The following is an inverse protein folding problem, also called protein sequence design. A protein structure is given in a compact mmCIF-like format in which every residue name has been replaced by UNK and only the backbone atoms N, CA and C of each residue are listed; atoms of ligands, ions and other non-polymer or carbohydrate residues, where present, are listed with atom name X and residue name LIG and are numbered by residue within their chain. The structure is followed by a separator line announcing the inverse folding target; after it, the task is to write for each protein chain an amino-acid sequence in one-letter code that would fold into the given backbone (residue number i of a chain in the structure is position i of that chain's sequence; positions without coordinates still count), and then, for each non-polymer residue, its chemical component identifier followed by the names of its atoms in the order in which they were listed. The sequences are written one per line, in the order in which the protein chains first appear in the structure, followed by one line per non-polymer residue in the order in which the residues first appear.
data_IF_533190983638
#
_entry.id   IF_533190983638
#
_cell.length_a   1.000
_cell.length_b   1.000
_cell.length_c   1.000
_cell.angle_alpha   90.00
_cell.angle_beta   90.00
_cell.angle_gamma   90.00
#
_symmetry.space_group_name_H-M   'P 1'
#
loop_
_entity.id
_entity.type
_entity.pdbx_description
1 polymer ?
#
# COMPACT_ATOMS: atom_id res chain seq x y z
N UNK A 1 3.40 5.35 -12.63
CA UNK A 1 3.22 5.85 -10.93
C UNK A 1 3.98 6.35 -10.16
N UNK A 2 2.93 7.59 -10.15
CA UNK A 2 3.20 8.55 -9.25
C UNK A 2 2.24 9.23 -8.29
N UNK A 3 3.20 9.88 -7.23
CA UNK A 3 2.53 9.79 -5.44
C UNK A 3 2.50 11.47 -5.77
N UNK A 4 1.05 11.74 -5.06
CA UNK A 4 0.35 12.83 -5.15
C UNK A 4 0.22 13.00 -3.50
N UNK A 5 0.50 13.93 -2.53
CA UNK A 5 -0.16 13.93 -0.91
C UNK A 5 -0.98 14.97 -1.35
N UNK A 6 -2.41 14.31 -1.01
CA UNK A 6 -3.45 15.32 -0.76
C UNK A 6 -3.82 16.07 0.74
N UNK A 7 -3.55 14.81 1.52
CA UNK A 7 -3.92 15.01 3.15
C UNK A 7 -2.98 14.99 4.37
N UNK A 8 -2.19 15.38 4.50
CA UNK A 8 -1.83 14.74 5.62
C UNK A 8 -1.84 15.76 7.32
N UNK A 9 -2.37 14.29 7.84
CA UNK A 9 -2.08 15.31 9.39
C UNK A 9 -1.38 14.35 10.48
N UNK A 10 -1.07 14.60 11.79
CA UNK A 10 -0.25 13.61 12.81
C UNK A 10 -0.88 12.33 12.30
N UNK A 11 -2.84 11.77 12.19
CA UNK A 11 -2.53 10.90 12.04
C UNK A 11 -3.40 9.84 10.71
N UNK A 12 -3.34 10.72 9.73
CA UNK A 12 -4.16 10.57 8.77
C UNK A 12 -2.90 10.83 7.70
N UNK A 13 -2.88 9.99 6.55
CA UNK A 13 -2.10 10.68 5.63
C UNK A 13 -3.50 9.97 4.12
N UNK A 14 -3.69 11.12 3.46
CA UNK A 14 -4.36 11.13 1.73
C UNK A 14 -3.30 11.30 0.65
N UNK A 15 -3.42 9.99 -0.09
CA UNK A 15 -2.57 10.41 -1.29
C UNK A 15 -3.25 9.43 -2.49
N UNK A 16 -3.00 10.37 -3.42
CA UNK A 16 -3.74 10.33 -4.96
C UNK A 16 -2.37 9.33 -5.87
N UNK A 17 -2.71 8.00 -6.74
CA UNK A 17 -1.73 6.99 -7.06
C UNK A 17 -1.48 7.48 -8.22
N UNK A 18 -1.30 7.39 -9.20
CA UNK A 18 -1.13 7.83 -10.65
C UNK A 18 -1.30 6.86 -11.31
N UNK A 19 -2.03 5.81 -12.30
CA UNK A 19 -1.76 4.54 -12.94
C UNK A 19 -1.77 3.41 -12.07
N UNK A 20 -2.38 3.37 -10.77
CA UNK A 20 -2.13 1.96 -9.77
C UNK A 20 -3.99 1.89 -10.14
N UNK A 21 -3.87 0.75 -10.33
CA UNK A 21 -5.10 -0.10 -10.48
C UNK A 21 -5.56 -1.30 -9.63
N UNK A 22 -6.64 -1.61 -9.25
CA UNK A 22 -6.88 -2.93 -8.25
C UNK A 22 -5.85 -3.80 -7.69
N UNK A 23 -5.07 -3.94 -8.87
CA UNK A 23 -3.92 -5.39 -8.70
C UNK A 23 -2.80 -4.49 -7.66
N UNK A 24 -2.45 -3.46 -7.46
CA UNK A 24 -2.17 -2.88 -6.37
C UNK A 24 -2.11 -2.66 -5.50
N UNK A 25 -3.67 -2.05 -5.55
CA UNK A 25 -4.27 -1.02 -4.43
C UNK A 25 -5.09 -2.62 -3.40
N UNK A 26 -5.86 -3.72 -4.07
CA UNK A 26 -5.98 -4.29 -2.86
C UNK A 26 -5.03 -5.37 -1.91
N UNK A 27 -3.64 -5.58 -2.59
CA UNK A 27 -2.69 -6.28 -1.99
C UNK A 27 -2.42 -5.42 -0.54
N UNK A 28 -2.38 -3.84 -1.17
CA UNK A 28 -1.53 -3.07 -0.34
C UNK A 28 -2.34 -2.55 0.90
N UNK A 29 -3.68 -2.57 0.74
CA UNK A 29 -5.13 -1.90 1.26
C UNK A 29 -5.07 -3.49 2.78
N UNK A 30 -5.14 -4.57 1.86
CA UNK A 30 -4.91 -5.94 3.08
C UNK A 30 -3.97 -6.00 3.63
N UNK A 31 -2.61 -5.36 3.23
CA UNK A 31 -1.74 -5.24 4.34
C UNK A 31 -1.59 -4.40 5.35
N UNK A 32 -2.34 -2.85 4.91
CA UNK A 32 -2.39 -1.92 6.00
C UNK A 32 -3.59 -2.33 6.57
N UNK A 33 -4.59 -2.55 6.30
CA UNK A 33 -5.69 -3.43 7.54
C UNK A 33 -5.10 -4.45 8.34
N UNK A 34 -4.08 -5.18 8.13
CA UNK A 34 -3.74 -6.27 9.52
C UNK A 34 -2.66 -5.27 10.33
N UNK A 35 -2.03 -4.40 9.77
CA UNK A 35 -1.27 -3.71 10.69
C UNK A 35 -1.79 -3.14 12.28
N UNK A 36 -1.37 -3.78 13.24
CA UNK A 36 -2.20 -3.17 14.78
C UNK A 36 -2.37 -1.77 14.90
N UNK A 37 -1.36 -0.90 14.63
CA UNK A 37 -1.56 0.43 14.09
C UNK A 37 -2.39 1.51 13.30
N UNK A 38 -2.89 0.46 11.99
CA UNK A 38 -3.88 1.14 11.82
C UNK A 38 -4.82 1.07 12.00
N UNK A 39 -6.21 2.06 11.84
CA UNK A 39 -7.45 2.13 12.41
C UNK A 39 -8.79 2.05 11.28
N UNK A 40 -8.08 2.42 10.03
CA UNK A 40 -8.73 2.61 8.91
C UNK A 40 -7.86 2.42 7.62
N UNK A 41 -8.28 1.84 6.84
CA UNK A 41 -7.39 1.79 5.37
C UNK A 41 -7.80 1.40 4.25
N UNK A 42 -8.63 2.50 3.61
CA UNK A 42 -9.28 2.47 2.30
C UNK A 42 -8.95 3.15 1.08
N UNK A 43 -9.18 2.68 -0.16
CA UNK A 43 -9.16 3.72 -1.46
C UNK A 43 -10.30 4.01 -2.09
N UNK A 44 -11.08 5.25 -2.90
CA UNK A 44 -11.72 5.20 -3.46
C UNK A 44 -11.57 6.06 -4.92
N UNK A 45 -12.11 5.47 -5.69
CA UNK A 45 -12.27 6.04 -7.39
C UNK A 45 -12.96 7.08 -7.75
N UNK A 46 -13.55 8.37 -7.70
CA UNK A 46 -14.48 8.70 -7.92
C UNK A 46 -15.46 8.35 -9.73
N UNK A 47 -14.46 8.20 -10.09
CA UNK A 47 -14.90 7.44 -11.59
C UNK A 47 -14.12 6.34 -12.02
N UNK A 48 -14.18 4.85 -11.73
CA UNK A 48 -13.71 3.94 -11.86
C UNK A 48 -12.71 3.71 -13.44
N UNK A 49 -12.93 4.52 -14.53
CA UNK A 49 -12.03 4.48 -16.07
C UNK A 49 -11.48 5.99 -15.87
N UNK A 50 -11.81 6.93 -15.35
CA UNK A 50 -10.95 7.90 -15.56
C UNK A 50 -10.20 9.35 -14.67
N UNK A 51 -10.42 8.52 -13.27
CA UNK A 51 -9.45 8.61 -12.21
C UNK A 51 -8.28 8.07 -11.30
N UNK A 52 -7.76 8.62 -11.00
CA UNK A 52 -6.68 7.69 -10.40
C UNK A 52 -7.16 7.50 -8.73
N UNK A 53 -6.95 6.39 -8.07
CA UNK A 53 -7.13 6.22 -7.23
C UNK A 53 -6.70 7.10 -5.82
N UNK A 54 -7.51 7.33 -4.75
CA UNK A 54 -6.92 8.45 -3.59
C UNK A 54 -7.11 6.91 -2.29
N UNK A 55 -5.81 6.93 -2.00
CA UNK A 55 -5.46 5.87 -0.60
C UNK A 55 -5.68 7.08 0.48
N UNK A 56 -6.60 6.50 1.28
CA UNK A 56 -6.83 7.13 2.99
C UNK A 56 -5.91 6.06 3.79
N UNK A 57 -4.91 6.40 4.60
CA UNK A 57 -4.74 5.83 5.99
C UNK A 57 -4.72 6.48 6.96
N UNK A 58 -5.44 6.15 7.99
CA UNK A 58 -5.44 6.48 9.65
C UNK A 58 -4.81 5.35 10.65
N UNK A 59 -4.16 6.07 11.23
CA UNK A 59 -3.42 5.33 12.32
C UNK A 59 -3.52 5.86 13.57
N UNK A 60 -3.41 4.89 14.76
CA UNK A 60 -3.23 5.40 16.01
C UNK A 60 -2.27 6.66 16.66
N UNK A 61 -2.58 7.27 17.51
CA UNK A 61 -2.07 8.31 17.91
C UNK A 61 -0.67 8.25 18.23
N UNK A 62 0.02 8.84 17.92
CA UNK A 62 1.50 8.84 18.11
C UNK A 62 2.13 7.87 17.06
N UNK A 63 1.72 7.14 16.04
CA UNK A 63 1.85 6.90 14.81
C UNK A 63 2.18 7.81 13.71
N UNK A 64 3.43 7.70 13.10
CA UNK A 64 3.10 8.61 11.68
C UNK A 64 2.76 7.52 10.49
N UNK A 65 1.61 8.11 9.91
CA UNK A 65 1.24 7.46 9.10
C UNK A 65 1.55 7.04 7.50
N UNK A 66 2.69 8.16 7.67
CA UNK A 66 3.81 8.02 6.19
C UNK A 66 4.71 6.69 6.20
N UNK A 67 5.09 6.70 7.63
CA UNK A 67 6.00 5.64 8.43
C UNK A 67 6.00 4.44 8.26
N UNK A 68 4.20 4.26 8.75
CA UNK A 68 3.67 2.85 8.45
C UNK A 68 3.29 2.62 7.22
N UNK A 69 3.23 3.34 6.30
CA UNK A 69 2.89 3.08 4.84
C UNK A 69 3.79 2.71 4.12
N UNK A 70 5.51 3.43 4.49
CA UNK A 70 6.87 2.68 3.66
C UNK A 70 7.08 1.35 4.66
N UNK A 71 6.81 1.34 5.83
CA UNK A 71 7.16 -0.13 6.13
C UNK A 71 6.04 -1.30 5.87
N UNK A 72 5.19 -1.11 5.84
CA UNK A 72 3.97 -2.14 4.94
C UNK A 72 4.58 -2.05 3.56
N UNK A 73 4.53 -0.94 2.94
CA UNK A 73 5.03 -1.36 1.77
C UNK A 73 6.23 -2.26 1.32
N UNK A 74 7.54 -2.24 2.26
CA UNK A 74 8.45 -3.05 2.75
C UNK A 74 8.58 -4.51 2.46
N UNK A 75 7.56 -4.10 3.61
CA UNK A 75 7.67 -5.77 3.64
C UNK A 75 6.23 -6.72 2.56
N UNK A 76 5.85 -6.12 1.91
CA UNK A 76 5.14 -6.74 0.51
C UNK A 76 6.02 -6.27 -0.06
N UNK A 77 7.15 -5.58 -0.51
CA UNK A 77 8.19 -5.96 -1.81
C UNK A 77 8.70 -7.47 -1.04
N UNK A 78 9.07 -7.62 0.02
CA UNK A 78 9.61 -8.67 0.65
C UNK A 78 9.32 -10.11 0.78
N UNK A 79 7.84 -9.80 0.78
CA UNK A 79 7.09 -11.34 0.26
C UNK A 79 6.49 -11.49 -1.25
N UNK A 80 6.65 -10.25 -1.92
CA UNK A 80 6.57 -10.63 -3.43
C UNK A 80 8.50 -11.35 -3.63
N UNK A 81 9.49 -10.82 -3.07
CA UNK A 81 10.54 -11.57 -3.38
C UNK A 81 10.50 -12.92 -3.24
N UNK A 82 10.04 -13.27 -1.82
CA UNK A 82 10.03 -14.57 -1.47
C UNK A 82 9.30 -15.09 -2.43
N UNK A 83 8.00 -14.97 -2.61
CA UNK A 83 7.19 -15.51 -3.60
C UNK A 83 8.12 -16.12 -4.76
N UNK A 84 8.70 -15.07 -5.95
CA UNK A 84 9.17 -15.68 -6.78
C UNK A 84 10.45 -16.35 -6.52
N UNK A 85 11.64 -16.08 -4.96
CA UNK A 85 12.50 -17.57 -5.34
C UNK A 85 11.67 -18.40 -4.73
N UNK A 86 10.27 -19.23 -4.29
CA UNK A 86 9.80 -20.15 -4.14
C UNK A 86 9.57 -20.79 -5.39
N UNK A 87 8.82 -20.03 -6.22
CA UNK A 87 8.14 -19.89 -6.96
C UNK A 87 9.24 -20.49 -8.61
N UNK A 88 10.49 -19.82 -8.85
CA UNK A 88 11.46 -19.68 -9.85
C UNK A 88 12.55 -19.78 -9.14
N UNK A 89 12.76 -19.76 -8.17
CA UNK A 89 14.67 -19.98 -7.86
C UNK A 89 15.11 -20.90 -7.85
N UNK A 90 14.63 -21.85 -7.88
CA UNK A 90 15.16 -23.47 -8.12
C UNK A 90 15.02 -23.95 -8.99
N UNK A 91 15.73 -23.38 -10.23
CA UNK A 91 16.27 -23.98 -11.44
C UNK A 91 17.33 -23.60 -11.51
N UNK A 92 18.71 -24.42 -10.88
CA UNK A 92 19.73 -24.30 -11.37
C UNK A 92 20.31 -26.35 -10.27
N UNK A 93 20.35 -26.90 -10.92
CA UNK A 93 21.50 -28.26 -10.27
C UNK A 93 21.11 -29.40 -11.12
N UNK A 94 20.68 -29.68 -12.50
CA UNK A 94 21.03 -31.35 -13.50
C UNK A 94 21.66 -30.68 -14.49
#
# INVERSE_FOLDING_TARGET
MDFEILEKTDTTLEIKIKDADDTVMYPLIEQLVKEEKVINADYSVEHQELDDPILKVEVTEGTDPKQILIDISKSFQEDLENIYSEMFGKEEDE
#
